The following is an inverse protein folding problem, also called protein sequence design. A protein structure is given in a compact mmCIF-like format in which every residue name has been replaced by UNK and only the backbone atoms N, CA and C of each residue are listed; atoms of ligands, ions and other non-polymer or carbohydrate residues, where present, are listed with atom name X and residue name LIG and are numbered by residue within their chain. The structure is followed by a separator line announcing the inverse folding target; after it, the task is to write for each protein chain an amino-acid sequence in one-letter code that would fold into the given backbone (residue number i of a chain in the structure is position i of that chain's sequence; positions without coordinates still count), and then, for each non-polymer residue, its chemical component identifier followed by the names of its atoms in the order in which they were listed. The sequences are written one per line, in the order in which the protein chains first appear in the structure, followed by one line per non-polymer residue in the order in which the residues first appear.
data_IF_182567983821
#
_entry.id   IF_182567983821
#
_cell.length_a   1.000
_cell.length_b   1.000
_cell.length_c   1.000
_cell.angle_alpha   90.00
_cell.angle_beta   90.00
_cell.angle_gamma   90.00
#
_symmetry.space_group_name_H-M   'P 1'
#
loop_
_entity.id
_entity.type
_entity.pdbx_description
1 polymer ?
#
# COMPACT_ATOMS: atom_id res chain seq x y z
N UNK A 1 53.37 -30.83 -14.67
CA UNK A 1 52.76 -29.45 -13.32
C UNK A 1 51.40 -28.57 -14.25
N UNK A 2 51.75 -27.75 -15.54
CA UNK A 2 51.21 -26.98 -15.94
C UNK A 2 49.59 -27.60 -15.86
N UNK A 3 49.18 -28.73 -16.23
CA UNK A 3 48.12 -28.97 -16.61
C UNK A 3 47.12 -29.56 -15.46
N UNK A 4 48.17 -29.39 -14.21
CA UNK A 4 47.69 -29.92 -12.65
C UNK A 4 46.93 -28.54 -12.78
N UNK A 5 47.35 -27.75 -12.45
CA UNK A 5 46.98 -26.31 -12.29
C UNK A 5 45.90 -25.59 -12.68
N UNK A 6 45.77 -26.23 -14.06
CA UNK A 6 44.61 -26.15 -14.86
C UNK A 6 43.48 -26.69 -14.70
N UNK A 7 43.27 -27.80 -13.91
CA UNK A 7 42.21 -28.87 -13.62
C UNK A 7 41.96 -28.14 -12.07
N UNK A 8 42.58 -27.70 -11.46
CA UNK A 8 42.32 -26.91 -9.97
C UNK A 8 42.01 -25.86 -10.00
N UNK A 9 42.12 -24.94 -10.42
CA UNK A 9 41.50 -23.48 -10.92
C UNK A 9 40.28 -23.78 -11.47
N UNK A 10 40.09 -24.56 -12.70
CA UNK A 10 38.67 -25.19 -12.98
C UNK A 10 38.01 -25.07 -12.30
N UNK A 11 37.94 -26.50 -10.95
CA UNK A 11 37.56 -26.84 -9.66
C UNK A 11 36.75 -26.12 -9.25
N UNK A 12 38.26 -24.77 -8.09
CA UNK A 12 37.65 -23.59 -8.00
C UNK A 12 36.93 -22.60 -8.35
N UNK A 13 36.56 -22.44 -9.59
CA UNK A 13 35.80 -21.67 -10.20
C UNK A 13 33.91 -22.21 -10.43
N UNK A 14 34.28 -23.86 -10.40
CA UNK A 14 33.22 -24.49 -10.29
C UNK A 14 32.78 -24.59 -8.96
N UNK A 15 33.47 -24.60 -8.38
CA UNK A 15 33.41 -24.53 -6.99
C UNK A 15 32.46 -23.44 -6.23
N UNK A 16 33.35 -22.33 -6.51
CA UNK A 16 32.82 -21.12 -6.83
C UNK A 16 31.42 -20.47 -7.13
N UNK A 17 30.62 -21.07 -8.80
CA UNK A 17 29.90 -20.90 -9.01
C UNK A 17 28.42 -21.68 -8.64
N UNK A 18 29.05 -22.72 -7.57
CA UNK A 18 27.82 -23.72 -6.63
C UNK A 18 27.99 -23.19 -5.06
N UNK A 19 28.71 -22.39 -5.20
CA UNK A 19 28.54 -21.35 -3.80
C UNK A 19 26.73 -20.83 -4.19
N UNK A 20 25.85 -21.30 -4.12
CA UNK A 20 24.28 -21.36 -4.28
C UNK A 20 24.02 -20.41 -3.09
N UNK A 21 23.76 -19.06 -4.14
CA UNK A 21 23.59 -17.93 -3.10
C UNK A 21 22.03 -18.79 -1.76
N UNK A 22 22.58 -18.59 -0.86
CA UNK A 22 21.33 -19.39 -0.12
C UNK A 22 20.00 -18.90 -0.19
N UNK A 23 18.77 -19.08 -0.70
CA UNK A 23 17.82 -18.75 -0.55
C UNK A 23 17.70 -17.60 0.14
N UNK A 24 17.41 -16.80 0.31
CA UNK A 24 17.05 -15.80 1.74
C UNK A 24 15.95 -16.46 2.03
N UNK A 25 15.71 -16.58 3.47
CA UNK A 25 14.38 -16.86 4.04
C UNK A 25 13.64 -16.60 3.64
N UNK A 26 12.98 -17.49 3.06
CA UNK A 26 11.11 -17.21 2.74
C UNK A 26 10.08 -16.61 3.70
N UNK A 27 10.36 -15.25 3.60
CA UNK A 27 9.42 -14.31 4.64
C UNK A 27 8.06 -14.11 4.52
N UNK A 28 8.37 -14.28 3.20
CA UNK A 28 6.94 -14.29 2.21
C UNK A 28 6.88 -13.02 1.80
N UNK A 29 6.74 -11.71 2.71
CA UNK A 29 7.18 -10.51 2.27
C UNK A 29 7.25 -10.23 0.40
N UNK A 30 6.09 -8.75 -0.15
CA UNK A 30 7.04 -8.58 -1.41
C UNK A 30 8.06 -7.92 -1.28
N UNK A 31 9.11 -7.36 -1.75
CA UNK A 31 9.97 -6.50 -1.87
C UNK A 31 10.41 -5.92 -3.21
N UNK A 32 11.19 -5.24 -3.44
CA UNK A 32 11.71 -4.57 -4.84
C UNK A 32 12.86 -4.78 -4.96
N UNK A 33 13.30 -5.01 -6.02
CA UNK A 33 14.75 -4.98 -6.63
C UNK A 33 14.98 -4.06 -7.73
N UNK A 34 15.09 -2.62 -7.87
CA UNK A 34 15.00 -1.89 -9.02
C UNK A 34 13.13 -1.28 -8.62
N UNK A 35 12.96 -1.67 -10.09
CA UNK A 35 11.54 -1.47 -10.52
C UNK A 35 10.93 -2.53 -10.27
N UNK A 36 11.83 -3.65 -10.12
CA UNK A 36 10.49 -5.50 -10.34
C UNK A 36 10.49 -5.25 -9.12
N UNK A 37 8.97 -6.16 -8.53
CA UNK A 37 8.53 -6.75 -7.45
C UNK A 37 9.30 -8.19 -7.54
N UNK A 38 9.54 -8.35 -6.31
CA UNK A 38 10.44 -9.72 -5.65
C UNK A 38 9.28 -10.75 -4.60
N UNK A 39 9.51 -11.75 -4.84
CA UNK A 39 8.89 -12.80 -3.70
C UNK A 39 9.41 -13.56 -3.91
N UNK A 40 10.24 -14.34 -2.46
CA UNK A 40 10.89 -15.53 -2.09
C UNK A 40 11.87 -15.64 -2.58
N UNK A 41 12.72 -14.46 -3.47
CA UNK A 41 13.78 -14.66 -4.37
C UNK A 41 13.73 -14.50 -5.75
N UNK A 42 11.99 -14.42 -6.22
CA UNK A 42 11.76 -14.94 -7.74
C UNK A 42 11.03 -13.35 -8.21
N UNK A 43 10.78 -13.13 -9.24
CA UNK A 43 10.12 -11.91 -9.58
C UNK A 43 8.97 -12.50 -9.47
N UNK A 44 8.10 -11.56 -9.02
CA UNK A 44 6.70 -10.79 -8.30
C UNK A 44 6.18 -10.16 -9.39
N UNK A 45 4.98 -11.07 -10.18
CA UNK A 45 3.97 -10.08 -11.30
C UNK A 45 2.76 -10.03 -11.09
N UNK A 46 2.27 -8.58 -10.94
CA UNK A 46 0.84 -8.09 -9.94
C UNK A 46 -0.41 -8.15 -11.13
N UNK A 47 -1.10 -9.75 -11.06
CA UNK A 47 -2.36 -9.46 -12.04
C UNK A 47 -3.49 -9.66 -10.91
N UNK A 48 -4.27 -8.53 -10.60
CA UNK A 48 -5.56 -8.34 -9.71
C UNK A 48 -6.60 -7.62 -9.86
N UNK A 49 -7.44 -6.95 -9.07
CA UNK A 49 -8.79 -6.74 -8.90
C UNK A 49 -8.94 -5.53 -7.92
N UNK A 50 -10.05 -4.49 -7.97
CA UNK A 50 -10.15 -4.14 -6.88
C UNK A 50 -11.37 -4.42 -6.43
N UNK A 51 -11.63 -4.50 -4.80
CA UNK A 51 -13.13 -4.83 -4.20
C UNK A 51 -13.04 -4.40 -2.48
N UNK A 52 -13.58 -2.73 -3.09
CA UNK A 52 -13.46 -2.17 -1.77
C UNK A 52 -14.36 -2.60 -0.39
N UNK A 53 -15.29 -3.17 -0.91
CA UNK A 53 -16.57 -3.75 0.01
C UNK A 53 -16.07 -5.21 0.70
N UNK A 54 -14.71 -5.38 0.54
CA UNK A 54 -14.44 -6.63 0.90
C UNK A 54 -14.60 -6.51 2.48
N UNK A 55 -13.95 -5.66 2.75
CA UNK A 55 -14.28 -5.24 4.92
C UNK A 55 -15.22 -5.13 5.03
N UNK A 56 -16.09 -4.38 4.53
CA UNK A 56 -17.30 -4.41 4.85
C UNK A 56 -18.40 -5.53 5.15
N UNK A 57 -18.41 -6.05 3.82
CA UNK A 57 -19.45 -7.65 3.67
C UNK A 57 -18.56 -8.36 4.81
N UNK A 58 -16.95 -8.45 5.04
CA UNK A 58 -16.79 -9.75 5.96
C UNK A 58 -17.18 -8.83 6.97
N UNK A 59 -17.43 -8.04 8.01
CA UNK A 59 -18.13 -7.47 9.00
C UNK A 59 -19.47 -7.81 9.50
N UNK A 60 -20.62 -8.31 8.22
CA UNK A 60 -21.79 -8.73 8.21
C UNK A 60 -21.53 -10.32 8.41
N UNK A 61 -22.40 -11.05 9.60
CA UNK A 61 -22.70 -12.35 9.22
C UNK A 61 -23.31 -13.17 7.84
N UNK A 62 -24.33 -12.17 7.60
CA UNK A 62 -25.56 -12.37 6.91
C UNK A 62 -24.85 -12.85 4.93
N UNK A 63 -23.56 -11.33 5.02
CA UNK A 63 -23.27 -10.99 3.63
C UNK A 63 -21.73 -11.92 3.92
N UNK A 64 -20.94 -12.65 4.62
CA UNK A 64 -19.16 -12.76 5.19
C UNK A 64 -19.35 -13.80 4.13
N UNK A 65 -20.80 -14.88 4.10
CA UNK A 65 -20.26 -16.66 2.97
C UNK A 65 -20.00 -15.64 1.46
N UNK A 66 -20.45 -14.30 0.86
CA UNK A 66 -19.58 -13.60 -0.43
C UNK A 66 -17.88 -13.71 -0.32
N UNK A 67 -17.55 -13.33 0.92
CA UNK A 67 -16.03 -13.25 0.83
C UNK A 67 -15.61 -15.03 1.20
N UNK A 68 -16.13 -15.82 1.60
CA UNK A 68 -15.87 -16.99 1.56
C UNK A 68 -16.21 -17.55 0.10
N UNK A 69 -17.38 -17.07 -0.80
CA UNK A 69 -17.10 -17.67 -1.99
C UNK A 69 -16.23 -17.06 -3.28
N UNK A 70 -15.52 -15.60 -2.59
CA UNK A 70 -14.37 -15.22 -3.30
C UNK A 70 -12.91 -16.00 -2.93
N UNK A 71 -13.16 -16.25 -1.79
CA UNK A 71 -11.31 -16.67 -0.96
C UNK A 71 -11.52 -18.30 -0.15
N UNK A 72 -12.48 -18.43 -0.13
CA UNK A 72 -13.15 -19.90 0.69
C UNK A 72 -11.93 -20.55 2.29
N UNK A 73 -12.26 -19.40 3.12
CA UNK A 73 -12.30 -19.49 4.35
C UNK A 73 -11.54 -18.65 5.49
N UNK A 74 -12.76 -17.21 5.82
CA UNK A 74 -12.56 -16.64 6.82
C UNK A 74 -11.13 -15.28 6.92
N UNK A 75 -11.87 -14.32 6.66
CA UNK A 75 -11.07 -12.44 7.19
C UNK A 75 -10.33 -12.24 6.00
N UNK A 76 -10.80 -11.15 5.53
CA UNK A 76 -9.70 -10.89 4.11
C UNK A 76 -8.08 -11.02 3.93
N UNK A 77 -7.44 -10.59 5.34
CA UNK A 77 -5.80 -10.84 5.29
C UNK A 77 -5.58 -12.02 5.59
N UNK A 78 -6.53 -12.95 6.07
CA UNK A 78 -5.82 -14.23 6.65
C UNK A 78 -6.56 -15.21 5.06
N UNK A 79 -7.73 -14.69 4.58
CA UNK A 79 -8.14 -15.52 3.57
C UNK A 79 -6.44 -15.09 2.22
N UNK A 80 -6.39 -14.08 2.27
CA UNK A 80 -5.36 -13.72 1.07
C UNK A 80 -4.04 -14.51 1.48
N UNK A 81 -4.02 -14.63 2.33
CA UNK A 81 -2.45 -15.98 3.02
C UNK A 81 -3.01 -17.20 2.67
N UNK A 82 -4.48 -17.70 2.79
CA UNK A 82 -4.60 -19.10 2.76
C UNK A 82 -5.08 -19.39 1.04
N UNK A 83 -5.23 -17.83 0.29
CA UNK A 83 -5.27 -18.68 -1.24
C UNK A 83 -4.15 -18.18 -2.13
N UNK A 84 -2.61 -17.49 -1.37
CA UNK A 84 -1.54 -16.89 -2.11
C UNK A 84 -2.28 -15.93 -2.84
N UNK A 85 -3.09 -14.68 -2.34
CA UNK A 85 -3.43 -13.63 -3.08
C UNK A 85 -2.68 -12.60 -1.61
N UNK A 86 -2.27 -11.46 -2.46
CA UNK A 86 -1.78 -10.45 -1.85
C UNK A 86 -2.60 -8.93 -1.48
N UNK A 87 -2.86 -8.59 -0.77
CA UNK A 87 -3.04 -7.08 -0.79
C UNK A 87 -2.85 -5.81 -0.55
N UNK A 88 -3.49 -4.85 -1.50
CA UNK A 88 -3.10 -3.60 -1.04
C UNK A 88 -3.93 -2.90 -0.36
N UNK A 89 -3.70 -2.14 0.81
CA UNK A 89 -4.66 -1.87 1.86
C UNK A 89 -4.75 -0.10 2.11
N UNK A 90 -5.69 0.48 1.21
CA UNK A 90 -5.74 1.96 1.44
C UNK A 90 -5.98 2.29 3.12
N UNK A 91 -5.08 3.39 3.36
CA UNK A 91 -5.49 3.48 4.61
C UNK A 91 -6.55 4.76 5.24
N UNK A 92 -6.59 5.32 3.72
CA UNK A 92 -7.56 6.63 4.31
C UNK A 92 -8.02 6.94 2.67
N UNK A 93 -9.36 7.54 2.13
CA UNK A 93 -9.81 7.74 0.54
C UNK A 93 -10.28 9.09 0.85
N UNK A 94 -9.83 9.08 -0.70
CA UNK A 94 -9.78 11.14 -0.96
C UNK A 94 -11.47 11.61 -1.11
N UNK A 95 -12.32 9.94 -1.39
CA UNK A 95 -13.81 10.70 -1.87
C UNK A 95 -14.50 10.61 -0.33
N UNK A 96 -15.83 10.86 -0.48
CA UNK A 96 -16.23 10.67 1.05
C UNK A 96 -17.27 9.17 1.03
N UNK A 97 -16.79 8.33 -0.05
CA UNK A 97 -17.42 7.22 0.28
C UNK A 97 -16.52 6.18 1.48
N UNK A 98 -17.18 5.84 1.88
CA UNK A 98 -16.51 5.36 3.29
C UNK A 98 -15.68 6.54 4.28
N UNK A 99 -16.51 7.31 4.45
CA UNK A 99 -16.12 8.56 4.95
C UNK A 99 -14.54 9.78 4.32
N UNK A 100 -13.76 8.81 4.36
CA UNK A 100 -12.34 9.27 3.58
C UNK A 100 -12.03 11.08 4.38
N UNK A 101 -11.31 11.79 3.55
CA UNK A 101 -10.56 12.72 4.05
C UNK A 101 -11.92 14.31 5.06
N UNK A 102 -12.82 14.03 4.12
CA UNK A 102 -14.32 14.98 4.64
C UNK A 102 -14.45 14.57 6.24
N UNK A 103 -14.43 13.55 6.12
CA UNK A 103 -14.81 12.61 7.72
C UNK A 103 -13.80 13.13 8.71
N UNK A 104 -12.75 13.44 8.66
CA UNK A 104 -11.24 13.44 9.54
C UNK A 104 -11.14 14.73 9.90
N UNK A 105 -11.74 15.84 8.46
CA UNK A 105 -12.36 17.47 8.67
C UNK A 105 -13.40 18.19 9.40
N UNK A 106 -14.69 16.53 8.94
CA UNK A 106 -15.46 16.96 10.16
C UNK A 106 -15.51 16.66 11.44
N UNK A 107 -14.58 16.03 11.97
CA UNK A 107 -14.24 15.29 13.25
C UNK A 107 -12.95 16.54 13.59
N UNK A 108 -12.34 17.10 12.87
CA UNK A 108 -11.79 18.01 13.87
C UNK A 108 -12.29 19.37 13.43
N UNK A 109 -13.53 19.70 12.87
CA UNK A 109 -14.34 20.90 13.10
C UNK A 109 -15.26 20.62 14.54
N UNK A 110 -15.46 19.50 14.53
CA UNK A 110 -16.74 19.30 16.00
C UNK A 110 -15.78 19.12 17.30
N UNK A 111 -14.45 19.41 16.91
CA UNK A 111 -13.21 19.43 18.04
C UNK A 111 -13.16 21.01 18.10
N UNK A 112 -13.72 21.87 17.48
CA UNK A 112 -13.83 23.31 17.40
C UNK A 112 -12.30 23.91 16.67
N UNK A 113 -11.93 22.86 16.06
CA UNK A 113 -10.18 23.26 14.58
C UNK A 113 -10.80 24.18 13.89
N UNK A 114 -10.35 25.29 13.03
CA UNK A 114 -10.59 26.18 12.06
C UNK A 114 -10.49 25.34 10.92
N UNK A 115 -11.53 25.07 10.00
CA UNK A 115 -10.86 24.08 8.86
C UNK A 115 -11.75 24.50 7.76
N UNK A 116 -12.04 24.91 6.70
CA UNK A 116 -12.71 25.58 5.64
C UNK A 116 -12.42 24.87 4.28
N UNK A 117 -11.47 23.62 4.20
CA UNK A 117 -11.33 22.69 3.06
C UNK A 117 -10.84 21.67 3.42
N UNK A 118 -11.66 20.29 2.57
CA UNK A 118 -11.37 19.26 2.56
C UNK A 118 -9.57 19.23 2.65
N UNK A 119 -9.28 20.14 1.93
CA UNK A 119 -7.70 19.74 1.62
C UNK A 119 -6.88 20.42 3.19
N UNK A 120 -7.39 20.90 4.13
CA UNK A 120 -6.80 21.01 5.38
C UNK A 120 -6.62 19.40 6.30
N UNK A 121 -7.10 18.55 5.62
CA UNK A 121 -6.44 16.94 5.82
C UNK A 121 -4.87 16.77 5.94
N UNK A 122 -4.33 17.47 4.89
CA UNK A 122 -3.23 17.72 4.24
C UNK A 122 -2.01 18.68 4.83
N UNK A 123 -2.65 19.33 5.90
CA UNK A 123 -2.34 20.46 6.68
C UNK A 123 -2.48 20.61 8.58
N UNK A 124 -3.20 20.58 8.75
CA UNK A 124 -3.90 20.64 10.24
C UNK A 124 -3.06 19.62 10.88
N UNK A 125 -2.40 20.31 11.91
CA UNK A 125 -1.57 19.18 12.46
C UNK A 125 -2.44 18.15 13.21
N UNK A 126 -3.77 18.73 14.35
CA UNK A 126 -4.56 17.71 14.68
C UNK A 126 -5.24 16.86 14.02
N UNK A 127 -5.31 16.69 12.53
CA UNK A 127 -5.91 16.02 11.34
C UNK A 127 -5.24 15.06 10.66
N UNK A 128 -3.82 15.46 10.59
CA UNK A 128 -2.66 14.48 10.49
C UNK A 128 -2.12 13.67 11.66
N UNK A 129 -2.71 13.67 12.81
CA UNK A 129 -2.57 13.29 14.11
C UNK A 129 -3.70 12.09 14.10
N UNK A 130 -4.69 12.12 13.80
CA UNK A 130 -6.11 11.66 13.66
C UNK A 130 -5.39 10.27 12.29
N UNK A 131 -5.12 10.76 11.71
CA UNK A 131 -4.79 9.78 10.65
C UNK A 131 -2.84 8.69 11.29
N UNK A 132 -2.44 9.22 11.62
CA UNK A 132 -1.73 8.78 12.59
C UNK A 132 -2.04 7.54 13.32
N UNK A 133 -2.64 8.32 13.79
CA UNK A 133 -3.60 7.30 15.28
C UNK A 133 -4.27 6.24 14.14
N UNK A 134 -4.99 6.31 13.57
CA UNK A 134 -5.56 5.27 13.10
C UNK A 134 -4.75 4.13 11.98
N UNK A 135 -3.34 4.82 11.48
CA UNK A 135 -2.55 3.96 11.21
C UNK A 135 -1.70 2.63 12.09
N UNK A 136 -1.33 3.79 13.11
CA UNK A 136 -0.78 3.04 14.52
C UNK A 136 -1.85 1.92 14.67
N UNK A 137 -2.77 2.30 14.91
CA UNK A 137 -3.80 1.37 15.32
C UNK A 137 -4.01 0.35 14.64
N UNK A 138 -4.27 0.56 13.23
CA UNK A 138 -4.05 -1.14 12.24
C UNK A 138 -2.99 -1.38 11.69
N UNK A 139 -2.43 -0.49 11.86
CA UNK A 139 -0.75 -1.92 11.37
C UNK A 139 -0.25 -2.82 13.08
N UNK A 140 -0.66 -2.48 13.88
CA UNK A 140 -0.82 -2.83 15.27
C UNK A 140 -1.65 -4.19 15.54
N UNK A 141 -2.99 -4.03 14.63
CA UNK A 141 -3.69 -4.76 15.15
C UNK A 141 -3.43 -6.01 15.02
N UNK A 142 -3.60 -6.63 15.99
CA UNK A 142 -3.13 -8.64 15.91
C UNK A 142 -4.64 -9.00 15.46
N UNK A 143 -4.61 -9.93 14.38
CA UNK A 143 -5.36 -10.31 13.66
C UNK A 143 -6.13 -12.06 14.74
N UNK A 144 -7.30 -11.75 14.70
CA UNK A 144 -7.77 -12.69 15.67
C UNK A 144 -7.30 -14.20 15.36
N UNK A 145 -7.97 -14.28 14.12
CA UNK A 145 -7.64 -15.19 13.36
C UNK A 145 -5.87 -16.32 13.33
N UNK A 146 -4.83 -15.17 12.70
CA UNK A 146 -3.86 -16.03 12.50
C UNK A 146 -3.04 -15.78 13.69
N UNK A 147 -3.61 -14.62 14.71
CA UNK A 147 -2.90 -13.89 16.01
C UNK A 147 -1.12 -13.57 15.67
N UNK A 148 -1.10 -13.08 14.34
CA UNK A 148 -0.11 -11.74 13.73
C UNK A 148 -0.69 -10.65 14.02
N UNK A 149 0.02 -9.62 13.97
CA UNK A 149 -0.21 -8.25 13.87
C UNK A 149 0.20 -8.09 12.31
N UNK A 150 -0.61 -7.05 11.94
CA UNK A 150 -0.95 -6.88 10.74
C UNK A 150 0.26 -6.51 10.01
N UNK A 151 1.20 -5.53 10.47
CA UNK A 151 2.21 -5.19 10.03
C UNK A 151 3.28 -6.83 10.20
N UNK A 152 3.40 -7.65 10.67
CA UNK A 152 3.80 -9.00 10.28
C UNK A 152 3.21 -9.84 9.45
N UNK A 153 2.22 -9.73 8.81
CA UNK A 153 1.35 -10.27 8.09
C UNK A 153 1.48 -10.33 6.56
N UNK A 154 2.66 -11.20 6.01
CA UNK A 154 3.11 -11.51 4.63
C UNK A 154 1.79 -11.10 3.36
N UNK A 155 0.62 -11.43 4.03
CA UNK A 155 -0.41 -11.70 3.22
C UNK A 155 -0.57 -10.46 2.52
N UNK A 156 -0.66 -8.91 3.08
CA UNK A 156 -0.37 -8.13 2.74
C UNK A 156 0.95 -7.47 1.17
N UNK A 157 0.94 -6.70 0.71
CA UNK A 157 1.84 -6.54 -0.23
C UNK A 157 2.14 -4.85 0.44
N UNK A 158 1.19 -4.30 -0.07
CA UNK A 158 1.92 -2.93 0.60
C UNK A 158 0.57 -2.18 1.02
N UNK A 159 1.14 -1.33 2.03
CA UNK A 159 0.10 -0.27 2.03
C UNK A 159 -0.12 1.11 1.46
N UNK A 160 -1.26 1.78 1.27
CA UNK A 160 -1.11 2.79 0.20
C UNK A 160 -1.70 3.85 1.23
N UNK A 161 -1.02 5.09 1.04
CA UNK A 161 -1.55 6.61 1.98
C UNK A 161 -2.61 7.16 1.97
N UNK A 162 -3.01 6.85 0.83
CA UNK A 162 -4.91 7.17 0.44
C UNK A 162 -4.94 6.63 -0.97
N UNK A 163 -6.16 6.53 -0.85
CA UNK A 163 -7.25 5.68 -2.40
C UNK A 163 -6.96 7.68 -3.02
N UNK A 164 -6.74 7.52 -4.49
CA UNK A 164 -7.08 9.06 -5.41
C UNK A 164 -6.57 10.10 -4.46
N UNK A 165 -5.23 10.35 -3.91
CA UNK A 165 -5.12 11.95 -3.01
C UNK A 165 -5.20 12.67 -3.97
N UNK A 166 -5.85 14.34 -4.04
CA UNK A 166 -6.25 15.37 -4.64
C UNK A 166 -6.16 16.13 -3.54
N UNK A 167 -5.39 17.25 -4.32
CA UNK A 167 -5.06 18.69 -3.39
C UNK A 167 -5.66 19.46 -4.14
N UNK A 168 -6.60 20.01 -4.16
CA UNK A 168 -7.06 21.51 -5.34
C UNK A 168 -6.85 22.91 -4.45
N UNK A 169 -6.33 23.11 -3.31
CA UNK A 169 -6.02 24.35 -3.02
C UNK A 169 -4.59 24.52 -3.24
N UNK A 170 -4.03 23.30 -3.88
CA UNK A 170 -2.73 23.99 -4.61
C UNK A 170 -2.47 23.02 -5.25
N UNK A 171 -2.33 23.83 -6.44
CA UNK A 171 -1.97 23.22 -7.49
C UNK A 171 -0.22 23.14 -8.00
N UNK A 172 0.37 23.59 -7.08
CA UNK A 172 1.79 23.14 -7.05
C UNK A 172 2.05 22.23 -6.49
N UNK A 173 1.46 20.90 -6.41
CA UNK A 173 1.80 19.96 -5.45
C UNK A 173 2.42 19.92 -4.38
N UNK A 174 3.06 21.23 -3.51
CA UNK A 174 4.20 20.69 -2.67
C UNK A 174 3.02 20.07 -1.53
N UNK A 175 2.12 21.20 -0.97
CA UNK A 175 1.19 20.63 -0.26
C UNK A 175 1.05 19.28 0.40
N UNK A 176 0.86 17.93 -0.95
CA UNK A 176 0.14 16.83 -1.22
C UNK A 176 1.85 16.23 -0.98
N UNK A 177 3.00 16.59 -1.99
CA UNK A 177 4.29 15.96 -1.71
C UNK A 177 4.42 15.99 -0.01
N UNK A 178 4.98 17.23 0.63
CA UNK A 178 5.02 17.39 1.72
C UNK A 178 4.23 16.28 3.13
N UNK A 179 2.76 16.36 2.44
CA UNK A 179 2.32 15.16 3.31
C UNK A 179 2.38 14.00 3.30
N UNK A 180 2.64 13.76 2.17
CA UNK A 180 2.93 11.94 1.80
C UNK A 180 4.76 11.87 2.13
N UNK A 181 5.84 12.32 1.96
CA UNK A 181 6.64 12.79 2.69
C UNK A 181 6.65 12.24 4.20
N UNK A 182 5.99 13.15 4.84
CA UNK A 182 5.66 12.91 6.51
C UNK A 182 5.02 11.61 6.55
N UNK A 183 3.68 11.43 5.97
CA UNK A 183 2.67 9.91 6.64
C UNK A 183 3.41 8.79 5.84
N UNK A 184 4.60 8.74 4.90
CA UNK A 184 5.66 7.89 4.49
C UNK A 184 6.59 7.27 5.17
N UNK A 185 7.67 8.60 5.60
CA UNK A 185 8.13 8.52 7.01
C UNK A 185 7.50 7.61 8.37
N UNK A 186 6.18 8.04 8.47
CA UNK A 186 5.49 7.98 9.54
C UNK A 186 5.32 6.13 9.22
N UNK A 187 4.35 5.39 8.77
CA UNK A 187 3.72 4.40 8.31
C UNK A 187 5.50 3.42 8.15
N UNK A 188 6.21 4.13 7.40
CA UNK A 188 7.42 2.96 7.88
C UNK A 188 8.25 3.38 8.79
N UNK A 189 8.08 3.96 9.94
CA UNK A 189 8.45 4.03 11.19
C UNK A 189 7.59 2.81 12.08
N UNK A 190 6.58 2.73 11.99
CA UNK A 190 5.75 1.76 12.32
C UNK A 190 5.56 0.24 11.47
N UNK A 191 6.02 -0.07 10.37
CA UNK A 191 6.01 -1.05 9.69
C UNK A 191 7.21 -0.99 8.47
N UNK A 192 8.12 -1.62 8.95
CA UNK A 192 9.62 -1.56 8.16
C UNK A 192 9.47 -2.83 6.88
N UNK A 193 8.71 -3.63 6.99
CA UNK A 193 8.27 -4.59 6.70
C UNK A 193 7.67 -4.63 5.05
N UNK A 194 6.72 -4.24 5.21
CA UNK A 194 5.65 -3.78 4.04
C UNK A 194 6.18 -2.94 2.99
N UNK A 195 5.94 -3.19 1.94
CA UNK A 195 5.89 -1.68 0.78
C UNK A 195 4.86 -0.83 0.92
N UNK A 196 5.54 0.39 0.70
CA UNK A 196 4.57 1.30 0.70
C UNK A 196 4.24 2.09 -0.52
N UNK A 197 3.28 2.48 -0.66
CA UNK A 197 2.51 3.16 -1.93
C UNK A 197 1.92 4.38 -1.74
N UNK A 198 1.69 5.39 -2.80
CA UNK A 198 0.87 6.87 -2.37
C UNK A 198 -0.74 6.47 -2.45
N UNK A 199 -0.72 5.93 -3.62
CA UNK A 199 -2.00 5.40 -4.24
C UNK A 199 -2.73 6.64 -5.39
N UNK A 200 -2.00 7.51 -5.78
CA UNK A 200 -2.26 8.34 -6.86
C UNK A 200 -2.65 7.82 -7.88
N UNK A 201 -3.38 8.38 -8.93
CA UNK A 201 -3.77 8.58 -10.47
C UNK A 201 -3.16 8.68 -11.20
N UNK A 202 -1.54 9.32 -11.10
CA UNK A 202 -0.49 9.57 -11.72
C UNK A 202 -0.69 10.54 -12.71
N UNK A 203 -1.09 11.80 -12.23
CA UNK A 203 -1.53 12.74 -13.02
C UNK A 203 -0.19 13.90 -13.04
N UNK A 204 -0.19 14.31 -14.17
CA UNK A 204 1.24 15.19 -13.99
C UNK A 204 1.23 16.32 -13.49
N UNK A 205 1.81 17.63 -12.58
CA UNK A 205 1.57 18.69 -12.49
C UNK A 205 2.56 19.91 -12.68
N UNK A 206 2.87 20.89 -12.50
CA UNK A 206 3.52 22.28 -13.25
C UNK A 206 4.68 21.79 -13.47
N UNK A 207 5.43 21.31 -12.71
CA UNK A 207 7.15 21.03 -12.77
C UNK A 207 7.06 20.23 -14.48
N UNK A 208 5.63 19.34 -15.11
CA UNK A 208 5.86 18.80 -16.00
C UNK A 208 4.95 19.00 -17.52
N UNK A 209 5.26 20.47 -17.71
CA UNK A 209 4.22 21.07 -18.39
C UNK A 209 3.09 20.26 -20.26
N UNK A 210 4.24 20.23 -20.69
CA UNK A 210 4.24 18.86 -21.87
C UNK A 210 3.33 18.07 -21.39
N UNK A 211 3.62 17.06 -20.19
CA UNK A 211 3.30 15.81 -20.12
C UNK A 211 1.59 16.08 -19.37
N UNK A 212 2.11 17.30 -18.69
CA UNK A 212 0.52 17.70 -18.22
C UNK A 212 -0.29 17.23 -19.08
N UNK A 213 -0.05 18.66 -19.80
CA UNK A 213 -0.89 19.18 -21.24
C UNK A 213 -1.50 17.87 -22.65
N UNK A 214 -0.44 16.67 -22.30
CA UNK A 214 -0.77 15.99 -23.63
C UNK A 214 -0.96 14.78 -22.65
N UNK A 215 -0.88 14.08 -21.91
CA UNK A 215 -1.12 12.86 -21.14
C UNK A 215 -1.64 12.45 -19.68
N UNK A 216 -2.28 13.99 -19.29
CA UNK A 216 -3.32 13.76 -18.20
C UNK A 216 -4.75 13.81 -18.85
N UNK A 217 -5.50 13.30 -18.25
CA UNK A 217 -6.94 12.82 -19.03
C UNK A 217 -7.53 13.74 -18.87
N UNK A 218 -8.79 14.29 -19.99
CA UNK A 218 -9.87 15.10 -19.53
C UNK A 218 -10.44 14.73 -18.65
N UNK A 219 -10.53 15.70 -17.54
CA UNK A 219 -11.52 15.46 -16.43
C UNK A 219 -13.00 15.60 -16.71
N UNK A 220 -13.09 14.27 -17.52
CA UNK A 220 -14.81 13.91 -16.96
C UNK A 220 -14.79 13.78 -15.82
N UNK A 221 -15.85 14.61 -14.87
CA UNK A 221 -16.10 13.78 -14.01
C UNK A 221 -17.26 13.23 -14.01
N UNK A 222 -16.97 11.75 -14.21
CA UNK A 222 -17.81 10.39 -14.15
C UNK A 222 -18.44 10.88 -12.49
N UNK A 223 -19.59 10.51 -12.67
CA UNK A 223 -19.99 10.19 -11.53
C UNK A 223 -20.06 8.60 -10.85
N UNK A 224 -19.03 7.95 -10.18
CA UNK A 224 -18.79 7.06 -9.74
C UNK A 224 -19.88 6.44 -8.56
N UNK A 225 -21.52 7.11 -9.19
CA UNK A 225 -21.97 6.40 -8.45
C UNK A 225 -22.80 5.31 -9.02
N UNK A 226 -22.40 4.32 -10.15
CA UNK A 226 -22.86 3.41 -10.75
C UNK A 226 -21.65 2.77 -10.89
N UNK A 227 -20.82 1.40 -10.42
CA UNK A 227 -21.06 0.17 -10.24
C UNK A 227 -20.95 -0.40 -9.26
#
# INVERSE_FOLDING_TARGET
MKCLCFIVLLAIVIAQSYVGVEAAPSDGFVSRNGVQFILNGKPFYANGFNAYWLAYEATDPATRFKITNVFQNATSLAEAKRVGIKLIIPLVNNWDDYGGKKQYVDWARSKGEMVSSNDDFYRNPVIKEFYKNHVKTMLNRVNTFTKVAYKDEPASMAWQLMNEPRCGVDRSGKTLMAWINEMALFVKSVDPNHLLSTGHEGFYGDSSPERKNSLNPVIILSDKSSI
#
